data_IF_193900791397
#
_entry.id   IF_193900791397
#
_cell.length_a   1.000
_cell.length_b   1.000
_cell.length_c   1.000
_cell.angle_alpha   90.00
_cell.angle_beta   90.00
_cell.angle_gamma   90.00
#
_symmetry.space_group_name_H-M   'P 1'
#
loop_
_entity.id
_entity.type
_entity.pdbx_description
1 polymer ?
#
# COMPACT_ATOMS: atom_id res chain seq x y z
N UNK A 1 -5.84 -2.90 -25.85
CA UNK A 1 -6.15 -3.04 -24.53
C UNK A 1 -7.19 -2.31 -23.76
N UNK A 2 -7.91 -2.44 -23.21
CA UNK A 2 -8.83 -1.84 -22.61
C UNK A 2 -8.85 -2.08 -20.87
N UNK A 3 -8.32 -0.95 -20.73
CA UNK A 3 -8.09 -0.75 -19.10
C UNK A 3 -8.90 0.26 -18.32
N UNK A 4 -9.40 -0.37 -17.29
CA UNK A 4 -10.00 0.16 -16.18
C UNK A 4 -9.42 0.78 -14.97
N UNK A 5 -9.33 2.16 -14.43
CA UNK A 5 -8.42 3.30 -13.04
C UNK A 5 -9.49 3.42 -12.16
N UNK A 6 -9.38 3.43 -11.16
CA UNK A 6 -10.12 4.30 -9.81
C UNK A 6 -9.89 5.79 -10.44
N UNK A 7 -10.54 6.72 -10.53
CA UNK A 7 -10.80 7.55 -11.25
C UNK A 7 -9.33 8.70 -9.81
N UNK A 8 -9.27 8.14 -8.43
CA UNK A 8 -9.12 8.98 -7.77
C UNK A 8 -7.13 8.99 -7.91
N UNK A 9 -6.82 7.97 -8.93
CA UNK A 9 -5.75 7.61 -9.31
C UNK A 9 -5.34 8.72 -10.52
N UNK A 10 -5.73 9.69 -10.49
CA UNK A 10 -5.45 11.02 -11.42
C UNK A 10 -3.81 10.55 -12.56
N UNK A 11 -3.20 10.33 -11.55
CA UNK A 11 -1.54 10.56 -12.13
C UNK A 11 -1.45 9.42 -13.00
N UNK A 12 -2.20 8.06 -12.92
CA UNK A 12 -2.10 6.99 -13.61
C UNK A 12 -2.57 7.69 -15.45
N UNK A 13 -3.29 8.36 -15.72
CA UNK A 13 -4.05 8.75 -16.34
C UNK A 13 -2.86 9.42 -17.71
N UNK A 14 -2.17 9.88 -16.72
CA UNK A 14 -1.09 10.91 -17.88
C UNK A 14 0.15 9.61 -18.17
N UNK A 15 0.48 8.52 -17.49
CA UNK A 15 1.51 7.88 -17.81
C UNK A 15 0.73 6.71 -19.18
N UNK A 16 -0.55 6.65 -18.81
CA UNK A 16 -1.35 5.88 -20.44
C UNK A 16 -1.70 7.08 -21.31
N UNK A 17 -2.33 8.12 -21.45
CA UNK A 17 -2.12 9.08 -22.20
C UNK A 17 -0.65 8.94 -23.48
N UNK A 18 -0.11 8.67 -23.05
CA UNK A 18 1.65 9.15 -23.66
C UNK A 18 1.22 7.17 -24.80
N UNK A 19 0.89 6.42 -24.27
CA UNK A 19 1.09 4.84 -25.01
C UNK A 19 -0.27 4.55 -25.85
N UNK A 20 0.55 4.46 -27.12
CA UNK A 20 -0.45 3.84 -27.91
C UNK A 20 -1.17 2.74 -28.33
N UNK A 21 -2.59 2.33 -28.19
CA UNK A 21 -3.26 1.09 -28.51
C UNK A 21 -3.92 1.01 -26.91
N UNK A 22 -3.83 1.76 -26.34
CA UNK A 22 -4.84 1.54 -24.82
C UNK A 22 -6.13 2.39 -25.11
N UNK A 23 -7.15 1.79 -24.14
CA UNK A 23 -8.39 2.16 -24.45
C UNK A 23 -8.71 2.59 -22.64
N UNK A 24 -8.30 3.84 -22.04
CA UNK A 24 -8.50 4.14 -20.85
C UNK A 24 -9.94 4.40 -20.37
N UNK A 25 -10.59 3.66 -19.56
CA UNK A 25 -11.60 4.36 -18.97
C UNK A 25 -11.95 4.20 -17.02
N UNK A 26 -11.67 5.33 -16.49
CA UNK A 26 -11.81 6.44 -15.55
C UNK A 26 -12.91 6.31 -14.99
N UNK A 27 -13.02 5.19 -13.77
CA UNK A 27 -14.25 5.11 -13.13
C UNK A 27 -14.30 5.62 -11.52
N UNK A 28 -15.67 6.03 -11.23
CA UNK A 28 -15.27 5.89 -9.64
C UNK A 28 -15.85 4.75 -8.55
N UNK A 29 -14.67 4.41 -7.60
CA UNK A 29 -14.87 3.15 -6.66
C UNK A 29 -16.65 2.53 -7.45
N UNK A 30 -17.38 3.06 -6.55
CA UNK A 30 -18.74 2.55 -6.75
C UNK A 30 -19.51 1.97 -7.94
N UNK A 31 -18.95 2.74 -9.17
CA UNK A 31 -19.11 1.97 -10.65
C UNK A 31 -18.06 1.72 -11.76
N UNK A 32 -16.89 0.98 -10.06
CA UNK A 32 -16.52 -0.27 -10.50
C UNK A 32 -17.16 -1.70 -10.51
N UNK A 33 -17.52 -2.07 -11.02
CA UNK A 33 -19.10 -3.34 -11.08
C UNK A 33 -18.46 -4.44 -11.78
N UNK A 34 -18.85 -5.50 -12.03
CA UNK A 34 -18.45 -6.46 -12.75
C UNK A 34 -19.12 -6.22 -14.08
N UNK A 35 -20.59 -5.84 -14.58
CA UNK A 35 -21.25 -5.69 -15.80
C UNK A 35 -19.87 -3.98 -16.68
N UNK A 36 -19.75 -2.97 -16.10
CA UNK A 36 -18.83 -2.30 -16.46
C UNK A 36 -17.07 -2.46 -16.81
N UNK A 37 -16.75 -3.73 -16.22
CA UNK A 37 -15.64 -4.57 -16.62
C UNK A 37 -15.44 -5.23 -17.30
N UNK A 38 -16.59 -6.23 -18.13
CA UNK A 38 -16.89 -7.35 -18.39
C UNK A 38 -15.95 -7.26 -19.98
N UNK A 39 -15.20 -6.35 -19.97
CA UNK A 39 -14.35 -6.08 -21.33
C UNK A 39 -13.07 -5.36 -21.31
N UNK A 40 -12.71 -5.62 -19.82
CA UNK A 40 -11.48 -4.89 -19.71
C UNK A 40 -10.49 -5.73 -19.28
N UNK A 41 -9.19 -5.45 -19.84
CA UNK A 41 -8.26 -6.44 -19.80
C UNK A 41 -7.20 -6.24 -18.55
N UNK A 42 -7.74 -5.27 -18.36
CA UNK A 42 -6.68 -4.57 -16.85
C UNK A 42 -7.11 -3.52 -15.99
N UNK A 43 -7.05 -3.93 -14.48
CA UNK A 43 -7.58 -2.75 -13.74
C UNK A 43 -6.86 -1.82 -12.45
N UNK A 44 -7.02 -0.89 -12.28
CA UNK A 44 -5.90 -0.54 -11.06
C UNK A 44 -7.03 0.19 -10.57
N UNK A 45 -6.47 -0.07 -9.00
CA UNK A 45 -7.46 0.17 -7.65
C UNK A 45 -7.08 0.58 -6.87
N UNK A 46 -7.36 0.76 -5.64
CA UNK A 46 -7.22 1.57 -4.17
C UNK A 46 -7.85 0.45 -3.58
N UNK A 47 -7.25 0.05 -2.17
CA UNK A 47 -8.20 -0.55 -1.17
C UNK A 47 -9.79 -0.27 -1.24
N UNK A 48 -10.02 0.39 -1.36
CA UNK A 48 -11.79 0.81 -1.32
C UNK A 48 -12.76 0.22 -2.19
N UNK A 49 -12.21 -0.55 -3.40
CA UNK A 49 -12.81 -1.51 -4.27
C UNK A 49 -11.99 -2.96 -3.86
N UNK A 50 -13.38 -4.51 -3.26
CA UNK A 50 -12.69 -5.34 -3.53
C UNK A 50 -12.60 -6.48 -4.75
N UNK A 51 -11.75 -7.07 -4.29
CA UNK A 51 -11.04 -7.57 -5.54
C UNK A 51 -11.45 -9.17 -5.27
N UNK A 52 -12.60 -9.86 -5.60
CA UNK A 52 -13.22 -11.09 -5.21
C UNK A 52 -13.63 -11.46 -6.64
N UNK A 53 -14.28 -12.74 -6.85
CA UNK A 53 -15.13 -13.34 -7.36
C UNK A 53 -16.54 -12.93 -7.97
N UNK A 54 -17.39 -12.23 -7.25
CA UNK A 54 -18.28 -11.05 -7.22
C UNK A 54 -18.12 -9.67 -8.63
N UNK A 55 -16.67 -9.53 -8.38
CA UNK A 55 -16.06 -8.29 -9.24
C UNK A 55 -15.58 -9.36 -10.59
N UNK A 56 -14.81 -10.02 -10.29
CA UNK A 56 -14.29 -10.56 -11.66
C UNK A 56 -14.58 -11.76 -11.90
N UNK A 57 -15.38 -12.48 -11.80
CA UNK A 57 -16.06 -13.49 -12.40
C UNK A 57 -16.93 -12.77 -13.62
N UNK A 58 -16.58 -13.77 -14.57
CA UNK A 58 -17.11 -13.66 -16.72
C UNK A 58 -16.72 -12.50 -16.94
N UNK A 59 -15.70 -11.86 -16.47
CA UNK A 59 -14.74 -10.54 -17.11
C UNK A 59 -13.47 -11.02 -18.11
N UNK A 60 -13.40 -10.24 -18.58
CA UNK A 60 -11.88 -10.58 -19.33
C UNK A 60 -10.66 -10.09 -18.58
N UNK A 61 -10.76 -9.57 -17.49
CA UNK A 61 -9.37 -8.96 -16.77
C UNK A 61 -8.27 -10.37 -15.97
N UNK A 62 -7.46 -9.75 -17.29
CA UNK A 62 -6.00 -10.59 -16.95
C UNK A 62 -5.39 -9.81 -15.70
N UNK A 63 -5.11 -8.84 -15.11
CA UNK A 63 -4.04 -7.78 -14.71
C UNK A 63 -5.06 -7.31 -13.78
N UNK A 64 -4.59 -7.59 -12.75
CA UNK A 64 -5.03 -6.39 -11.24
C UNK A 64 -3.84 -5.51 -10.99
N UNK A 65 -3.82 -4.55 -10.56
CA UNK A 65 -3.09 -3.42 -10.12
C UNK A 65 -3.56 -2.92 -8.76
N UNK A 66 -3.45 -3.49 -7.75
CA UNK A 66 -4.07 -2.75 -6.30
C UNK A 66 -2.55 -1.68 -5.80
N UNK A 67 -2.96 -0.33 -5.83
CA UNK A 67 -1.79 0.97 -5.65
C UNK A 67 -2.01 1.32 -4.43
N UNK A 68 -2.64 0.32 -3.67
CA UNK A 68 -2.00 0.46 -1.79
C UNK A 68 -1.78 -0.63 -1.14
N UNK A 69 -0.90 -0.18 -0.21
CA UNK A 69 -0.31 -1.24 0.45
C UNK A 69 -0.55 -2.65 1.03
N UNK A 70 -2.01 -2.14 1.83
CA UNK A 70 -2.88 -3.08 2.12
C UNK A 70 -3.82 -3.67 1.11
N UNK A 71 -3.33 -5.37 1.79
CA UNK A 71 -4.05 -6.61 0.60
C UNK A 71 -5.03 -7.09 1.18
N UNK A 72 -6.16 -6.94 2.52
CA UNK A 72 -6.99 -7.34 3.05
C UNK A 72 -8.20 -7.01 1.90
N UNK A 73 -8.32 -6.32 1.21
CA UNK A 73 -9.46 -6.22 -0.03
C UNK A 73 -8.88 -7.27 -0.88
N UNK A 74 -8.05 -8.23 -0.98
CA UNK A 74 -7.93 -8.97 -2.08
C UNK A 74 -7.97 -9.98 -1.80
N UNK A 75 -8.76 -11.12 -2.92
CA UNK A 75 -8.96 -12.56 -2.75
C UNK A 75 -8.05 -13.14 -3.61
N UNK A 76 -7.04 -13.63 -2.73
CA UNK A 76 -5.55 -14.23 -3.80
C UNK A 76 -5.32 -15.31 -3.92
N UNK A 77 -6.25 -16.41 -3.49
CA UNK A 77 -7.03 -17.26 -4.03
C UNK A 77 -7.28 -17.75 -4.87
N UNK A 78 -8.42 -17.06 -5.22
CA UNK A 78 -10.10 -16.76 -6.31
C UNK A 78 -9.01 -16.19 -7.60
N UNK A 79 -7.66 -15.07 -7.19
CA UNK A 79 -6.90 -14.67 -8.38
C UNK A 79 -5.91 -15.27 -9.17
N UNK A 80 -5.34 -16.80 -8.02
CA UNK A 80 -4.88 -17.67 -8.89
C UNK A 80 -5.43 -18.72 -9.53
N UNK A 81 -6.26 -19.12 -8.91
CA UNK A 81 -7.09 -20.05 -9.83
C UNK A 81 -8.13 -19.88 -11.04
N UNK A 82 -7.97 -18.27 -10.74
CA UNK A 82 -8.35 -17.37 -12.25
C UNK A 82 -7.32 -17.16 -13.29
N UNK A 83 -5.99 -17.90 -12.96
CA UNK A 83 -4.99 -17.25 -13.61
C UNK A 83 -4.65 -16.00 -13.94
N UNK A 84 -5.17 -15.02 -13.09
CA UNK A 84 -5.52 -13.64 -12.68
C UNK A 84 -3.90 -13.08 -12.63
N UNK A 85 -3.31 -12.28 -12.93
CA UNK A 85 -1.44 -11.36 -12.49
C UNK A 85 -1.99 -10.02 -11.68
N UNK A 86 -1.61 -10.20 -10.46
CA UNK A 86 -1.48 -9.53 -9.69
C UNK A 86 -0.53 -8.74 -9.25
N UNK A 87 -0.33 -7.15 -9.36
CA UNK A 87 0.58 -6.43 -8.54
C UNK A 87 0.38 -5.24 -7.27
N UNK A 88 0.80 -5.06 -6.12
CA UNK A 88 0.62 -4.47 -5.38
C UNK A 88 1.54 -3.34 -5.08
N UNK A 89 1.04 -2.21 -4.36
CA UNK A 89 1.23 -1.18 -4.12
C UNK A 89 2.45 -1.00 -2.85
N UNK A 90 2.40 -2.92 -2.01
CA UNK A 90 3.08 -2.57 -0.66
C UNK A 90 4.62 -2.69 -0.39
N UNK A 91 4.89 -1.90 0.18
CA UNK A 91 6.38 -1.22 0.72
C UNK A 91 6.70 0.09 -0.11
N UNK A 92 5.66 0.52 -0.81
CA UNK A 92 5.77 1.92 -2.06
C UNK A 92 5.66 3.17 -1.15
N UNK A 93 5.24 2.92 0.18
CA UNK A 93 4.66 4.12 1.23
C UNK A 93 5.89 4.05 1.88
N UNK A 94 6.63 3.21 2.20
CA UNK A 94 7.74 2.81 3.34
C UNK A 94 8.37 4.12 4.02
N UNK A 95 9.32 4.49 2.86
CA UNK A 95 10.43 5.91 2.83
C UNK A 95 9.21 7.36 3.81
N UNK A 96 8.21 7.25 2.84
CA UNK A 96 7.21 8.29 3.17
C UNK A 96 6.79 8.53 4.27
N UNK A 97 6.26 7.07 5.31
CA UNK A 97 6.08 6.80 6.07
C UNK A 97 7.22 6.76 7.34
N UNK A 98 8.51 6.91 6.87
CA UNK A 98 9.66 7.15 8.11
C UNK A 98 9.56 8.45 7.62
N UNK A 99 10.01 8.88 7.03
CA UNK A 99 10.33 10.45 7.01
C UNK A 99 9.27 11.59 7.54
N UNK A 100 7.87 10.96 7.28
CA UNK A 100 6.71 11.74 8.11
C UNK A 100 6.98 11.59 9.77
N UNK A 101 7.35 10.49 10.20
CA UNK A 101 7.56 9.81 12.07
C UNK A 101 8.94 10.68 12.33
N UNK A 102 9.89 11.04 11.41
CA UNK A 102 11.25 11.36 11.72
C UNK A 102 11.10 13.11 11.92
N UNK A 103 9.99 13.51 10.64
CA UNK A 103 9.60 14.88 10.72
C UNK A 103 8.76 15.28 11.83
N UNK A 104 7.63 14.60 12.40
CA UNK A 104 7.18 14.48 13.43
C UNK A 104 7.77 14.60 15.42
N UNK A 105 8.93 13.60 15.17
CA UNK A 105 9.74 13.37 16.31
C UNK A 105 10.43 14.87 16.24
N UNK A 106 10.83 15.37 15.25
CA UNK A 106 11.77 16.40 15.09
C UNK A 106 11.22 17.52 15.96
N UNK A 107 9.81 17.86 15.48
CA UNK A 107 8.22 18.70 16.22
C UNK A 107 8.82 18.69 17.39
N UNK A 108 8.72 17.42 17.89
CA UNK A 108 7.93 17.23 19.40
C UNK A 108 9.98 17.45 20.07
N UNK A 109 10.80 17.35 19.58
CA UNK A 109 11.70 17.60 20.04
C UNK A 109 12.34 18.98 20.48
N UNK A 110 12.01 19.88 19.57
CA UNK A 110 11.88 21.29 19.57
C UNK A 110 11.23 21.94 19.77
N UNK A 111 10.10 21.24 20.84
CA UNK A 111 8.88 21.73 21.22
C UNK A 111 9.01 21.32 22.66
N UNK A 112 10.32 20.69 22.85
CA UNK A 112 10.90 20.30 24.09
C UNK A 112 9.42 18.96 25.01
N UNK A 113 8.37 18.58 24.01
CA UNK A 113 7.76 17.23 24.83
C UNK A 113 8.18 15.92 24.31
N UNK A 114 9.45 15.78 23.59
CA UNK A 114 10.18 14.67 24.04
C UNK A 114 11.69 14.84 24.61
N UNK A 115 12.25 14.39 25.66
CA UNK A 115 13.56 15.53 25.47
C UNK A 115 14.65 13.43 25.54
N UNK A 116 15.40 13.93 24.32
CA UNK A 116 16.42 13.09 24.20
C UNK A 116 17.26 12.08 25.43
N UNK A 117 17.14 11.02 25.60
CA UNK A 117 18.21 10.24 26.23
C UNK A 117 16.75 9.97 27.77
N UNK A 118 15.79 10.60 27.89
CA UNK A 118 14.88 10.40 28.65
C UNK A 118 13.71 10.02 28.60
N UNK A 119 13.71 10.33 27.05
CA UNK A 119 12.21 9.41 26.71
C UNK A 119 12.84 8.38 25.77
N UNK A 120 11.57 7.13 25.93
CA UNK A 120 12.00 6.11 24.73
C UNK A 120 10.78 5.61 23.93
N UNK A 121 10.63 5.39 22.62
CA UNK A 121 9.97 5.04 21.57
C UNK A 121 9.67 3.68 21.59
N UNK A 122 8.33 3.66 21.24
CA UNK A 122 7.85 2.25 21.21
C UNK A 122 7.66 2.10 19.96
N UNK A 123 7.82 0.76 19.38
CA UNK A 123 7.47 0.61 17.79
C UNK A 123 6.84 -0.70 18.12
N UNK A 124 5.34 -0.62 17.89
CA UNK A 124 4.36 -1.73 17.67
C UNK A 124 4.71 -2.45 16.25
N UNK A 125 4.85 -3.30 16.01
CA UNK A 125 5.00 -3.83 14.75
C UNK A 125 6.35 -3.58 14.15
N UNK A 126 6.85 -4.79 13.84
CA UNK A 126 8.20 -4.70 13.30
C UNK A 126 8.57 -5.31 11.76
N UNK A 127 7.72 -4.72 11.09
CA UNK A 127 7.50 -5.27 9.57
C UNK A 127 8.55 -4.34 8.75
N UNK A 128 8.08 -3.86 7.80
CA UNK A 128 9.00 -2.99 6.73
C UNK A 128 9.44 -1.61 7.16
N UNK A 129 8.09 -0.79 7.66
CA UNK A 129 8.34 0.24 8.38
C UNK A 129 9.01 0.04 9.65
N UNK A 130 8.36 -0.51 10.92
CA UNK A 130 8.87 -0.33 12.08
C UNK A 130 10.47 -0.99 12.18
N UNK A 131 11.33 -1.93 10.83
CA UNK A 131 12.89 -2.35 11.14
C UNK A 131 13.00 -0.87 10.94
N UNK A 132 12.62 0.26 9.85
CA UNK A 132 13.59 1.13 9.00
C UNK A 132 13.55 2.03 10.06
N UNK A 133 12.51 2.48 10.57
CA UNK A 133 12.46 3.86 11.84
C UNK A 133 13.31 3.08 13.25
N UNK A 134 13.09 1.57 13.67
CA UNK A 134 14.42 1.31 14.09
C UNK A 134 15.68 1.67 13.75
N UNK A 135 16.03 1.29 12.84
CA UNK A 135 17.35 0.95 12.42
C UNK A 135 17.95 2.29 12.35
N UNK A 136 17.20 3.59 12.07
CA UNK A 136 17.08 5.02 12.31
C UNK A 136 17.83 5.23 13.66
N UNK A 137 16.80 4.93 14.34
CA UNK A 137 16.79 4.99 15.95
C UNK A 137 18.15 4.69 16.88
N UNK A 138 18.36 3.86 16.22
CA UNK A 138 19.85 2.68 16.14
C UNK A 138 20.84 3.71 16.02
N UNK A 139 21.05 4.34 15.02
CA UNK A 139 21.91 5.33 15.00
C UNK A 139 22.19 6.30 14.59
N UNK A 140 21.27 6.82 15.65
CA UNK A 140 21.33 8.40 16.12
C UNK A 140 20.84 8.21 17.72
N UNK A 141 21.29 6.73 18.53
CA UNK A 141 21.33 6.57 19.58
C UNK A 141 19.89 6.96 20.18
N UNK A 142 18.81 7.14 19.77
CA UNK A 142 17.24 7.47 20.25
C UNK A 142 17.20 6.18 21.16
N UNK A 143 16.69 6.19 22.77
CA UNK A 143 16.17 4.89 23.23
C UNK A 143 14.77 4.27 22.46
N UNK A 144 15.06 2.89 22.00
CA UNK A 144 14.27 2.25 21.59
C UNK A 144 13.29 1.38 21.96
N UNK A 145 12.26 0.62 21.81
CA UNK A 145 12.02 -0.64 22.13
C UNK A 145 10.80 -1.18 21.05
N UNK A 146 11.19 -2.54 20.58
CA UNK A 146 9.94 -3.09 19.54
C UNK A 146 9.57 -3.95 20.06
N UNK A 147 7.89 -3.49 19.44
CA UNK A 147 7.07 -4.95 20.21
C UNK A 147 6.33 -5.77 18.78
N UNK A 148 6.25 -7.17 18.69
CA UNK A 148 5.26 -7.70 17.32
C UNK A 148 5.33 -9.18 17.85
N UNK A 149 3.73 -9.33 18.15
CA UNK A 149 3.27 -10.53 18.30
C UNK A 149 3.92 -11.61 17.12
N UNK A 150 4.32 -11.62 16.38
CA UNK A 150 4.94 -12.47 15.75
C UNK A 150 6.17 -12.59 15.40
N UNK A 151 7.02 -12.04 16.61
CA UNK A 151 8.50 -12.50 16.43
C UNK A 151 8.95 -13.22 17.65
N UNK A 152 9.23 -14.36 17.73
CA UNK A 152 9.50 -15.01 18.87
C UNK A 152 10.14 -14.62 19.99
N UNK A 153 11.15 -13.47 19.19
CA UNK A 153 12.05 -12.68 20.88
C UNK A 153 11.47 -11.65 20.75
N UNK A 154 11.45 -10.64 21.78
CA UNK A 154 11.69 -9.65 21.66
C UNK A 154 12.93 -9.07 21.76
N UNK A 155 12.85 -8.29 20.41
CA UNK A 155 14.70 -7.40 20.59
C UNK A 155 14.50 -6.61 21.45
N UNK A 156 14.88 -6.96 22.63
CA UNK A 156 15.21 -5.61 23.48
C UNK A 156 16.88 -5.30 23.41
N UNK A 157 17.33 -4.33 23.15
CA UNK A 157 18.51 -3.66 23.25
C UNK A 157 18.70 -2.73 24.20
#
# INVERSE_FOLDING_TARGET
>A
MNIVVDKDLQELSCIFDNLENFNLLSLSPEDIKRENIKLTDAIFLRSVTKIDAHLLKNTNVKFVASLTSGEDHIDHAMLEDAAISLSTGKGGNTSAVVEYFFSALSILLIEKKIIPYKSKIGIIGYGRIGKKIKSILDLIEFPNIVYDPYLSECASS
#
